data_IF_897600391320
#
_entry.id   IF_897600391320
#
_cell.length_a   1.000
_cell.length_b   1.000
_cell.length_c   1.000
_cell.angle_alpha   90.00
_cell.angle_beta   90.00
_cell.angle_gamma   90.00
#
_symmetry.space_group_name_H-M   'P 1'
#
loop_
_entity.id
_entity.type
_entity.pdbx_description
1 polymer ?
#
# COMPACT_ATOMS: atom_id res chain seq x y z
N UNK A 1 -22.70 6.04 -8.83
CA UNK A 1 -22.82 7.72 -7.64
C UNK A 1 -21.71 7.42 -7.05
N UNK A 2 -20.49 8.15 -7.17
CA UNK A 2 -19.11 7.86 -6.96
C UNK A 2 -19.05 8.36 -5.28
N UNK A 3 -18.10 7.37 -4.59
CA UNK A 3 -18.06 7.51 -3.31
C UNK A 3 -17.49 8.53 -2.23
N UNK A 4 -18.41 9.29 -2.37
CA UNK A 4 -18.06 10.59 -1.75
C UNK A 4 -17.69 10.69 -0.30
N UNK A 5 -16.52 9.64 0.06
CA UNK A 5 -15.44 9.51 1.06
C UNK A 5 -14.76 11.03 1.26
N UNK A 6 -14.65 11.29 2.23
CA UNK A 6 -14.32 12.90 2.58
C UNK A 6 -12.81 12.24 2.63
N UNK A 7 -11.87 13.63 1.71
CA UNK A 7 -10.12 13.29 2.22
C UNK A 7 -9.62 13.32 3.05
N UNK A 8 -10.10 13.25 4.33
CA UNK A 8 -9.77 12.80 5.43
C UNK A 8 -10.03 11.15 5.15
N UNK A 9 -11.23 10.75 5.49
CA UNK A 9 -11.11 8.91 5.34
C UNK A 9 -10.69 8.27 4.22
N UNK A 10 -10.48 9.00 2.76
CA UNK A 10 -9.64 8.73 2.22
C UNK A 10 -8.67 8.19 2.49
N UNK A 11 -7.62 9.37 2.81
CA UNK A 11 -6.36 9.28 3.57
C UNK A 11 -6.54 8.57 4.46
N UNK A 12 -6.99 8.04 5.02
CA UNK A 12 -7.08 6.98 6.43
C UNK A 12 -7.28 5.72 5.82
N UNK A 13 -7.69 5.61 5.10
CA UNK A 13 -7.75 4.24 4.09
C UNK A 13 -6.72 3.88 3.08
N UNK A 14 -6.27 4.73 2.77
CA UNK A 14 -4.82 4.66 1.89
C UNK A 14 -3.90 4.47 3.09
N UNK A 15 -3.40 4.87 4.55
CA UNK A 15 -2.75 4.47 5.06
C UNK A 15 -2.96 3.17 6.07
N UNK A 16 -4.43 2.80 5.55
CA UNK A 16 -4.41 1.72 6.35
C UNK A 16 -4.10 0.43 5.55
N UNK A 17 -4.32 0.58 4.25
CA UNK A 17 -3.75 -0.13 2.85
C UNK A 17 -2.06 -0.40 3.02
N UNK A 18 -1.50 0.62 3.06
CA UNK A 18 -0.05 0.66 3.33
C UNK A 18 0.37 -0.23 4.54
N UNK A 19 -0.10 0.10 5.96
CA UNK A 19 0.40 -0.50 7.17
C UNK A 19 -0.70 -1.94 7.01
N UNK A 20 -1.30 -2.33 6.19
CA UNK A 20 -1.65 -3.95 5.69
C UNK A 20 -0.54 -4.06 5.09
N UNK A 21 -0.27 -3.96 3.74
CA UNK A 21 0.87 -4.37 2.90
C UNK A 21 2.43 -4.71 3.50
N UNK A 22 2.54 -3.88 4.36
CA UNK A 22 3.63 -3.85 5.13
C UNK A 22 3.84 -5.11 6.17
N UNK A 23 2.46 -5.36 6.45
CA UNK A 23 2.69 -6.34 7.38
C UNK A 23 2.53 -7.56 7.05
N UNK A 24 1.82 -7.90 6.15
CA UNK A 24 1.42 -9.16 4.85
C UNK A 24 2.23 -9.33 4.56
N UNK A 25 3.70 -8.44 4.05
CA UNK A 25 4.47 -8.54 3.60
C UNK A 25 5.79 -9.08 4.53
N UNK A 26 5.94 -9.39 5.64
CA UNK A 26 6.82 -9.39 7.02
C UNK A 26 6.16 -10.38 7.02
N UNK A 27 4.84 -11.23 7.09
CA UNK A 27 4.16 -12.75 7.33
C UNK A 27 4.67 -13.44 5.99
N UNK A 28 4.67 -13.32 4.67
CA UNK A 28 5.03 -13.86 3.76
C UNK A 28 6.53 -14.58 3.67
N UNK A 29 7.86 -13.09 4.33
CA UNK A 29 8.90 -13.46 4.73
C UNK A 29 9.22 -14.55 5.63
N UNK A 30 8.75 -14.42 6.58
CA UNK A 30 8.46 -15.54 8.18
C UNK A 30 7.74 -16.91 7.31
N UNK A 31 6.48 -16.84 6.29
CA UNK A 31 6.30 -18.30 6.16
C UNK A 31 6.84 -18.84 5.02
N UNK A 32 7.77 -17.91 4.30
CA UNK A 32 9.15 -18.57 3.14
C UNK A 32 10.05 -18.94 4.02
N UNK A 33 10.46 -18.33 5.04
CA UNK A 33 11.88 -19.57 5.85
C UNK A 33 11.48 -20.80 6.63
N UNK A 34 10.27 -20.92 6.45
CA UNK A 34 9.21 -22.18 7.17
C UNK A 34 9.34 -23.30 5.84
N UNK A 35 9.31 -22.79 5.14
CA UNK A 35 8.81 -23.62 3.62
C UNK A 35 10.26 -24.15 3.02
N UNK A 36 10.41 -25.24 3.11
CA UNK A 36 12.35 -26.15 2.17
C UNK A 36 11.55 -26.09 0.71
N UNK A 37 12.18 -25.52 -0.30
CA UNK A 37 12.25 -25.55 -1.62
C UNK A 37 11.27 -24.25 -2.11
N UNK A 38 11.35 -23.21 -1.24
CA UNK A 38 10.86 -22.29 -1.54
C UNK A 38 11.81 -20.87 -2.28
N UNK A 39 11.70 -20.62 -2.90
CA UNK A 39 12.23 -19.67 -3.61
C UNK A 39 12.71 -18.38 -2.82
N UNK A 40 13.51 -18.42 -2.13
CA UNK A 40 13.13 -17.35 -1.58
C UNK A 40 13.71 -15.64 -2.11
N UNK A 41 14.09 -16.01 -3.52
CA UNK A 41 14.46 -14.42 -3.97
C UNK A 41 13.23 -14.03 -4.56
N UNK A 42 12.44 -15.05 -5.28
CA UNK A 42 10.93 -14.75 -5.43
C UNK A 42 10.44 -14.28 -4.36
N UNK A 43 10.55 -14.69 -3.69
CA UNK A 43 9.63 -13.92 -2.61
C UNK A 43 10.04 -12.86 -1.69
N UNK A 44 11.60 -12.14 -1.56
CA UNK A 44 12.13 -11.54 -1.61
C UNK A 44 11.55 -10.05 -2.41
N UNK A 45 11.93 -10.30 -3.80
CA UNK A 45 10.76 -9.66 -5.13
C UNK A 45 10.00 -9.10 -4.70
N UNK A 46 8.46 -10.34 -4.21
CA UNK A 46 7.71 -9.77 -4.51
C UNK A 46 7.33 -8.83 -2.94
N UNK A 47 7.99 -9.08 -1.83
CA UNK A 47 8.09 -7.89 -1.27
C UNK A 47 8.49 -6.83 -0.86
N UNK A 48 9.71 -6.76 -2.03
CA UNK A 48 9.89 -5.33 -2.13
C UNK A 48 9.18 -4.37 -3.40
N UNK A 49 8.47 -5.36 -3.99
CA UNK A 49 7.21 -4.85 -4.84
C UNK A 49 5.65 -4.34 -3.71
N UNK A 50 6.06 -5.00 -3.00
CA UNK A 50 4.70 -4.29 -1.61
C UNK A 50 4.75 -3.17 -0.79
N UNK A 51 6.64 -3.83 -0.54
CA UNK A 51 6.97 -2.09 0.19
C UNK A 51 7.10 -0.96 -0.87
N UNK A 52 7.46 -0.56 -1.74
CA UNK A 52 7.12 0.07 -3.30
C UNK A 52 5.58 0.43 -3.45
N UNK A 53 4.93 0.00 -3.44
CA UNK A 53 3.38 0.29 -3.32
C UNK A 53 3.09 1.29 -1.97
N UNK A 54 3.14 0.39 -0.99
CA UNK A 54 3.25 0.94 -0.07
C UNK A 54 3.58 2.33 0.02
N UNK A 55 4.63 2.69 -0.08
CA UNK A 55 5.59 4.18 -0.34
C UNK A 55 4.72 5.03 -0.98
N UNK A 56 4.37 4.39 -1.95
CA UNK A 56 3.13 5.32 -3.24
C UNK A 56 1.81 5.39 -2.21
N UNK A 57 1.41 4.61 -2.01
CA UNK A 57 -0.25 5.32 -1.09
C UNK A 57 0.64 6.03 -0.12
N UNK A 58 1.78 6.02 0.72
CA UNK A 58 1.58 7.26 1.30
C UNK A 58 2.34 8.34 0.87
N UNK A 59 2.47 8.51 0.04
CA UNK A 59 3.21 9.45 -0.78
C UNK A 59 1.62 10.42 -1.22
N UNK A 60 0.85 9.37 -2.15
CA UNK A 60 -0.53 9.72 -2.61
C UNK A 60 -1.33 10.59 -1.68
N UNK A 61 -1.26 9.92 -0.55
CA UNK A 61 -2.23 10.33 1.20
C UNK A 61 -1.72 11.48 1.33
N UNK A 62 -0.13 11.75 1.23
CA UNK A 62 0.25 13.35 1.95
C UNK A 62 -0.04 14.51 0.73
N UNK A 63 0.04 14.09 -0.35
CA UNK A 63 -0.21 14.97 -1.95
C UNK A 63 -2.09 15.52 -1.63
N UNK A 64 -3.02 14.05 -1.39
CA UNK A 64 -3.97 14.55 -1.39
C UNK A 64 -4.11 15.70 0.27
N UNK A 65 -3.09 15.80 0.86
CA UNK A 65 -3.05 16.28 2.81
C UNK A 65 -2.80 17.68 2.69
N UNK A 66 -2.14 17.94 1.24
CA UNK A 66 -1.20 19.25 0.98
C UNK A 66 -2.44 20.12 0.04
N UNK A 67 -3.06 18.91 -0.56
CA UNK A 67 -3.63 19.49 -1.83
C UNK A 67 -3.07 19.63 -3.10
N UNK A 68 -2.39 18.67 -3.27
CA UNK A 68 -1.49 18.81 -4.83
C UNK A 68 -2.95 17.61 -5.48
N UNK A 69 -2.99 16.52 -4.98
CA UNK A 69 -4.02 15.59 -5.76
C UNK A 69 -5.93 16.27 -5.25
N UNK A 70 -6.16 16.80 -6.07
CA UNK A 70 -7.90 17.25 -6.16
C UNK A 70 -8.05 16.60 -6.63
N UNK A 71 -9.77 15.81 -6.33
CA UNK A 71 -10.76 14.71 -6.84
C UNK A 71 -11.12 15.48 -7.61
N UNK A 72 -11.10 16.14 -8.99
CA UNK A 72 -11.69 17.20 -9.59
C UNK A 72 -12.60 15.77 -10.76
N UNK A 73 -14.03 15.94 -10.32
CA UNK A 73 -14.56 15.28 -11.81
C UNK A 73 -14.33 15.86 -13.04
N UNK A 74 -13.90 14.71 -13.73
CA UNK A 74 -13.91 15.01 -15.24
C UNK A 74 -15.26 15.51 -15.61
N UNK A 75 -14.80 16.76 -16.15
CA UNK A 75 -15.91 17.08 -17.07
C UNK A 75 -16.93 16.33 -18.20
#
# INVERSE_FOLDING_TARGET
MGIKKSSAELKRDLKTVASNLERTAGEISKLAERIDGVDVVAVLHLMNRLYKDSDKLKAYADEIKVGRIVRGKAE
#
